data_IF_749325857685
#
_entry.id   IF_749325857685
#
_cell.length_a   1.000
_cell.length_b   1.000
_cell.length_c   1.000
_cell.angle_alpha   90.00
_cell.angle_beta   90.00
_cell.angle_gamma   90.00
#
_symmetry.space_group_name_H-M   'P 1'
#
loop_
_entity.id
_entity.type
_entity.pdbx_description
1 polymer ?
#
# COMPACT_ATOMS: atom_id res chain seq x y z
N UNK A 1 -33.83 3.73 0.63
CA UNK A 1 -32.37 3.75 -0.23
C UNK A 1 -31.90 2.80 1.51
N UNK A 2 -31.53 1.42 1.32
CA UNK A 2 -31.10 0.54 2.40
C UNK A 2 -29.37 1.42 2.94
N UNK A 3 -29.45 1.45 4.11
CA UNK A 3 -27.89 1.58 4.62
C UNK A 3 -26.97 0.26 4.33
N UNK A 4 -26.18 0.53 3.27
CA UNK A 4 -24.87 -1.00 3.13
C UNK A 4 -24.28 -0.75 4.71
N UNK A 5 -24.47 -1.60 5.37
CA UNK A 5 -23.37 -1.93 6.49
C UNK A 5 -22.00 -1.69 6.16
N UNK A 6 -21.17 -0.66 6.45
CA UNK A 6 -19.81 -0.79 6.20
C UNK A 6 -18.26 -1.78 6.03
N UNK A 7 -18.80 -2.42 6.67
CA UNK A 7 -18.23 -3.80 6.37
C UNK A 7 -18.30 -4.83 5.34
N UNK A 8 -19.48 -4.37 3.82
CA UNK A 8 -19.93 -4.99 3.31
C UNK A 8 -19.48 -3.80 2.22
N UNK A 9 -19.20 -2.83 2.16
CA UNK A 9 -18.66 -1.35 1.34
C UNK A 9 -17.12 -1.91 1.31
N UNK A 10 -16.31 -1.78 2.19
CA UNK A 10 -14.78 -2.29 2.40
C UNK A 10 -14.20 -3.55 1.36
N UNK A 11 -15.09 -4.56 1.76
CA UNK A 11 -14.90 -5.83 0.81
C UNK A 11 -15.19 -5.57 -0.72
N UNK A 12 -16.78 -5.18 -0.79
CA UNK A 12 -16.89 -4.88 -2.17
C UNK A 12 -16.07 -3.68 -3.02
N UNK A 13 -15.82 -2.59 -2.34
CA UNK A 13 -14.37 -1.46 -2.79
C UNK A 13 -13.50 -2.73 -3.23
N UNK A 14 -12.59 -3.40 -2.42
CA UNK A 14 -11.62 -4.26 -2.79
C UNK A 14 -11.71 -4.79 -3.57
N UNK A 15 -12.57 -6.14 -3.74
CA UNK A 15 -12.84 -6.62 -4.69
C UNK A 15 -12.86 -6.19 -6.23
N UNK A 16 -13.99 -4.88 -6.29
CA UNK A 16 -13.71 -3.89 -7.67
C UNK A 16 -12.71 -3.60 -7.95
N UNK A 17 -12.08 -3.10 -7.34
CA UNK A 17 -10.93 -2.64 -7.54
C UNK A 17 -9.89 -3.72 -7.77
N UNK A 18 -9.67 -4.92 -6.97
CA UNK A 18 -8.52 -5.39 -7.27
C UNK A 18 -9.06 -6.41 -9.23
N UNK A 19 -10.33 -6.15 -9.41
CA UNK A 19 -10.62 -6.57 -10.59
C UNK A 19 -9.90 -5.40 -11.81
N UNK A 20 -10.63 -4.60 -11.51
CA UNK A 20 -10.18 -3.29 -12.33
C UNK A 20 -8.81 -3.34 -12.33
N UNK A 21 -7.61 -3.32 -11.57
CA UNK A 21 -6.63 -3.89 -11.88
C UNK A 21 -6.02 -4.89 -12.74
N UNK A 22 -7.04 -6.11 -12.84
CA UNK A 22 -6.90 -7.29 -13.09
C UNK A 22 -6.81 -7.24 -14.87
N UNK A 23 -8.11 -6.50 -15.00
CA UNK A 23 -8.82 -6.25 -16.11
C UNK A 23 -8.13 -5.99 -17.09
N UNK A 24 -7.43 -4.23 -16.54
CA UNK A 24 -7.42 -3.38 -16.95
C UNK A 24 -6.00 -3.28 -18.31
N UNK A 25 -6.39 -2.96 -19.54
CA UNK A 25 -5.33 -3.35 -20.67
C UNK A 25 -5.01 -1.65 -21.38
N UNK A 26 -5.56 -0.87 -20.53
CA UNK A 26 -5.63 0.20 -21.50
C UNK A 26 -4.16 1.20 -21.47
N UNK A 27 -3.82 2.55 -22.22
CA UNK A 27 -2.89 3.16 -22.43
C UNK A 27 -2.19 3.65 -21.06
N UNK A 28 -3.34 4.09 -20.24
CA UNK A 28 -3.07 5.01 -18.74
C UNK A 28 -2.78 3.65 -17.70
N UNK A 29 -1.98 3.14 -17.72
CA UNK A 29 -1.70 1.77 -16.73
C UNK A 29 -1.15 2.10 -15.30
N UNK A 30 -0.45 3.48 -15.44
CA UNK A 30 0.06 3.64 -14.02
C UNK A 30 -0.83 4.64 -13.60
N UNK A 31 -1.50 5.36 -13.99
CA UNK A 31 -2.23 6.76 -13.73
C UNK A 31 -3.45 5.66 -13.00
N UNK A 32 -3.88 4.65 -13.35
CA UNK A 32 -4.94 3.43 -13.21
C UNK A 32 -4.41 3.11 -11.67
N UNK A 33 -3.25 2.57 -12.07
CA UNK A 33 -2.76 1.84 -10.99
C UNK A 33 -2.32 2.83 -9.70
N UNK A 34 -2.23 4.31 -9.81
CA UNK A 34 -1.53 4.83 -8.60
C UNK A 34 -2.75 5.23 -8.13
N UNK A 35 -4.11 5.45 -8.99
CA UNK A 35 -5.30 5.41 -8.08
C UNK A 35 -5.69 4.46 -7.54
N UNK A 36 -5.79 3.57 -8.29
CA UNK A 36 -6.35 2.37 -7.44
C UNK A 36 -5.54 1.47 -6.27
N UNK A 37 -4.04 1.33 -5.79
CA UNK A 37 -3.30 1.69 -4.37
C UNK A 37 -4.07 3.00 -4.02
N UNK A 38 -3.81 3.83 -4.31
CA UNK A 38 -4.30 5.34 -3.28
C UNK A 38 -5.63 4.71 -2.66
N UNK A 39 -6.91 4.42 -3.36
CA UNK A 39 -8.31 3.64 -2.96
C UNK A 39 -7.68 2.34 -1.73
N UNK A 40 -6.52 1.89 -2.18
CA UNK A 40 -6.78 0.17 -1.61
C UNK A 40 -6.08 0.02 -0.08
N UNK A 41 -5.04 1.49 -0.12
CA UNK A 41 -4.37 1.67 0.95
C UNK A 41 -5.51 2.53 1.96
N UNK A 42 -5.83 3.40 1.39
CA UNK A 42 -6.68 5.03 2.31
C UNK A 42 -7.84 3.62 3.10
N UNK A 43 -8.72 3.34 2.25
CA UNK A 43 -10.00 3.21 2.74
C UNK A 43 -10.08 1.79 3.90
N UNK A 44 -9.09 0.77 3.34
CA UNK A 44 -9.11 -0.42 4.06
C UNK A 44 -8.34 -0.60 5.13
N UNK A 45 -7.16 0.57 5.10
CA UNK A 45 -6.50 0.98 6.50
C UNK A 45 -7.18 1.81 7.38
N UNK A 46 -8.09 2.89 7.50
CA UNK A 46 -9.48 3.29 8.18
C UNK A 46 -9.99 2.19 9.10
N UNK A 47 -10.52 1.30 8.16
CA UNK A 47 -11.77 0.27 8.90
C UNK A 47 -10.85 -0.86 9.95
N UNK A 48 -9.59 -1.50 9.25
CA UNK A 48 -8.76 -2.07 9.76
C UNK A 48 -8.13 -2.10 10.96
N UNK A 49 -7.58 -0.72 11.25
CA UNK A 49 -6.83 -0.03 12.35
C UNK A 49 -7.37 -0.91 13.42
N UNK A 50 -8.87 -1.54 13.78
CA UNK A 50 -9.79 -2.14 14.57
C UNK A 50 -9.21 -3.53 14.79
N UNK A 51 -9.03 -4.19 14.19
CA UNK A 51 -9.51 -5.40 14.06
C UNK A 51 -8.64 -6.85 13.69
N UNK A 52 -7.30 -6.59 12.40
CA UNK A 52 -6.44 -7.20 12.58
C UNK A 52 -4.63 -6.53 12.58
N UNK A 53 -3.89 -6.40 13.87
CA UNK A 53 -2.94 -5.77 13.89
C UNK A 53 -1.67 -7.22 13.27
N UNK A 54 -1.71 -8.48 13.62
CA UNK A 54 -0.48 -9.48 13.50
C UNK A 54 -0.14 -9.32 12.29
N UNK A 55 -0.95 -9.90 11.48
CA UNK A 55 -0.64 -10.18 10.12
C UNK A 55 0.18 -8.54 9.59
N UNK A 56 -0.11 -7.29 9.77
CA UNK A 56 0.18 -6.50 9.04
C UNK A 56 1.63 -5.43 9.75
N UNK A 57 1.80 -6.05 10.96
CA UNK A 57 2.75 -6.00 12.08
C UNK A 57 4.40 -6.95 11.72
N UNK A 58 4.01 -8.09 10.88
CA UNK A 58 4.94 -8.68 10.77
C UNK A 58 6.06 -7.85 9.97
N UNK A 59 7.00 -8.52 9.55
CA UNK A 59 8.79 -7.74 9.08
C UNK A 59 8.06 -8.10 6.92
N UNK A 60 8.19 -7.48 6.58
CA UNK A 60 8.46 -7.03 4.96
C UNK A 60 8.82 -8.14 4.32
N UNK A 61 10.36 -8.84 5.26
CA UNK A 61 10.84 -10.58 4.99
C UNK A 61 10.02 -11.11 4.69
N UNK A 62 9.31 -11.61 5.67
CA UNK A 62 8.16 -12.45 5.09
C UNK A 62 7.38 -12.56 4.74
N UNK A 63 7.16 -11.96 3.51
CA UNK A 63 6.18 -11.34 2.13
C UNK A 63 6.90 -12.29 1.21
N UNK A 64 6.73 -13.24 0.52
CA UNK A 64 7.68 -13.31 -0.50
C UNK A 64 7.36 -12.70 -2.14
N UNK A 65 5.54 -11.62 -2.11
CA UNK A 65 5.43 -11.26 -2.94
C UNK A 65 6.28 -9.89 -3.01
N UNK A 66 6.83 -9.38 -1.97
CA UNK A 66 7.73 -8.30 -1.49
C UNK A 66 8.90 -8.15 -1.97
N UNK A 67 9.45 -9.88 -2.29
CA UNK A 67 10.69 -9.99 -2.71
C UNK A 67 11.03 -9.13 -3.99
N UNK A 68 12.00 -8.41 -4.75
CA UNK A 68 12.54 -7.79 -5.79
C UNK A 68 11.41 -6.46 -5.97
N UNK A 69 10.78 -6.00 -5.16
CA UNK A 69 9.87 -4.82 -4.63
C UNK A 69 10.89 -3.76 -4.08
N UNK A 70 11.38 -4.56 -2.75
CA UNK A 70 12.20 -3.92 -1.70
C UNK A 70 14.40 -3.76 -2.58
N UNK A 71 14.36 -4.85 -2.98
CA UNK A 71 15.80 -4.96 -2.98
C UNK A 71 16.48 -4.05 -3.32
N UNK A 72 15.95 -2.89 -3.92
CA UNK A 72 16.75 -1.16 -4.15
C UNK A 72 15.73 -0.36 -3.39
N UNK A 73 15.04 -0.55 -2.99
CA UNK A 73 14.06 0.67 -1.66
C UNK A 73 15.04 0.97 -0.90
N UNK A 74 14.87 2.54 -0.76
CA UNK A 74 15.39 2.64 1.00
C UNK A 74 14.09 2.63 1.32
N UNK A 75 14.19 2.05 2.43
CA UNK A 75 13.05 1.93 3.31
C UNK A 75 13.35 1.96 4.71
N UNK A 76 13.31 3.05 5.66
CA UNK A 76 14.03 3.33 7.22
C UNK A 76 13.10 3.94 7.53
N UNK A 77 11.74 3.26 8.30
CA UNK A 77 10.73 3.71 8.63
C UNK A 77 10.80 4.83 10.44
N UNK A 78 10.43 5.30 10.70
CA UNK A 78 10.68 6.14 12.08
C UNK A 78 9.57 5.99 12.90
N UNK A 79 9.45 6.58 13.95
CA UNK A 79 8.20 6.62 14.86
C UNK A 79 8.87 7.93 16.30
N UNK A 80 8.02 8.17 16.53
CA UNK A 80 8.12 9.24 17.85
C UNK A 80 8.11 8.25 19.48
N UNK A 81 9.57 8.38 19.84
CA UNK A 81 8.94 7.59 21.38
C UNK A 81 10.34 9.07 22.51
N UNK A 82 9.62 9.16 23.31
CA UNK A 82 9.66 10.25 24.53
C UNK A 82 10.40 11.31 23.34
N UNK A 83 9.87 12.03 22.87
CA UNK A 83 10.30 13.51 22.11
C UNK A 83 10.96 13.16 21.02
N UNK A 84 11.82 12.14 20.36
CA UNK A 84 12.96 11.64 19.82
C UNK A 84 12.68 10.73 18.96
N UNK A 85 13.11 10.71 17.88
CA UNK A 85 13.05 10.07 16.03
C UNK A 85 13.58 9.33 16.22
N UNK A 86 13.10 7.87 16.11
CA UNK A 86 13.94 6.05 16.51
C UNK A 86 13.15 5.39 15.36
N UNK A 87 14.14 4.78 14.93
CA UNK A 87 13.88 3.76 13.75
C UNK A 87 12.73 2.61 14.64
N UNK A 88 12.42 2.65 13.23
CA UNK A 88 10.65 1.57 13.56
C UNK A 88 10.98 0.26 12.49
N UNK A 89 9.97 -0.38 13.13
CA UNK A 89 9.95 -1.99 12.44
C UNK A 89 9.68 -1.83 10.82
N UNK A 90 10.15 -3.00 9.76
CA UNK A 90 10.26 -2.78 8.38
C UNK A 90 9.04 -3.18 8.36
N UNK A 91 7.78 -3.45 8.96
CA UNK A 91 6.52 -3.68 8.75
C UNK A 91 5.86 -3.71 7.43
N UNK A 92 5.19 -4.99 7.12
CA UNK A 92 4.22 -4.83 5.41
C UNK A 92 2.79 -2.91 6.18
N UNK A 93 2.39 -2.94 7.62
CA UNK A 93 1.93 -1.72 8.30
C UNK A 93 2.73 -0.72 7.61
N UNK A 94 4.07 -0.14 8.25
CA UNK A 94 4.78 0.42 7.40
C UNK A 94 5.05 0.85 6.51
N UNK A 95 5.42 -0.27 5.77
CA UNK A 95 5.36 0.22 3.74
C UNK A 95 3.76 0.83 3.58
N UNK A 96 3.05 0.14 3.75
CA UNK A 96 1.38 0.88 3.20
C UNK A 96 1.85 2.00 3.38
N UNK A 97 1.90 2.47 4.63
CA UNK A 97 2.07 3.70 5.39
C UNK A 97 2.69 4.81 4.51
N UNK A 98 3.70 3.96 4.08
CA UNK A 98 4.79 5.28 3.62
C UNK A 98 4.27 5.55 2.08
N UNK A 99 4.14 4.24 1.27
CA UNK A 99 3.79 4.23 0.37
C UNK A 99 2.71 5.13 0.36
N UNK A 100 1.54 5.14 1.15
CA UNK A 100 0.22 5.95 1.05
C UNK A 100 0.58 7.18 1.27
N UNK A 101 1.99 7.55 2.06
CA UNK A 101 2.24 9.04 2.53
C UNK A 101 2.88 9.32 1.20
N UNK A 102 3.53 8.84 0.50
CA UNK A 102 3.92 9.20 -1.06
C UNK A 102 3.43 9.77 -1.77
N UNK A 103 2.13 8.61 -1.74
CA UNK A 103 1.12 8.69 -3.33
C UNK A 103 0.13 10.00 -2.75
N UNK A 104 -0.23 10.15 -1.19
CA UNK A 104 -1.25 11.30 -1.05
C UNK A 104 -0.74 13.08 -0.77
N UNK A 105 1.12 12.49 -0.56
CA UNK A 105 1.31 14.06 -0.74
C UNK A 105 1.97 14.28 -2.25
N UNK A 106 1.42 13.53 -2.90
CA UNK A 106 2.13 13.76 -4.68
C UNK A 106 3.67 13.78 -4.85
N UNK A 107 4.46 13.10 -3.76
CA UNK A 107 5.77 12.52 -3.83
C UNK A 107 6.06 11.64 -4.69
N UNK A 108 5.96 11.90 -6.00
CA UNK A 108 5.86 11.09 -6.80
C UNK A 108 6.61 11.39 -8.25
N UNK A 109 7.70 10.36 -9.20
CA UNK A 109 8.30 11.14 -9.64
C UNK A 109 7.95 9.74 -10.98
N UNK A 110 7.73 10.28 -12.51
CA UNK A 110 7.34 9.52 -13.61
C UNK A 110 8.81 9.38 -14.03
N UNK A 111 9.06 8.22 -14.45
CA UNK A 111 10.19 8.04 -15.27
C UNK A 111 9.62 7.35 -16.79
N UNK A 112 9.51 8.29 -17.59
CA UNK A 112 9.35 7.88 -19.08
C UNK A 112 10.13 7.64 -20.48
N UNK A 113 10.31 7.00 -20.87
CA UNK A 113 11.06 6.42 -22.28
C UNK A 113 10.08 6.98 -23.35
N UNK A 114 10.51 7.94 -24.32
CA UNK A 114 9.84 7.99 -25.92
C UNK A 114 7.82 8.25 -25.69
N UNK A 115 7.76 9.09 -24.45
CA UNK A 115 6.60 9.41 -23.97
C UNK A 115 5.81 8.37 -23.68
N UNK A 116 5.99 6.97 -22.76
CA UNK A 116 5.61 6.35 -22.15
C UNK A 116 6.34 6.10 -20.76
N UNK A 117 5.49 5.77 -19.60
CA UNK A 117 5.46 5.67 -18.14
C UNK A 117 6.42 4.51 -18.14
N UNK A 118 7.53 4.37 -17.70
CA UNK A 118 7.92 2.84 -17.66
C UNK A 118 8.14 1.89 -16.00
N UNK A 119 8.47 3.47 -15.30
CA UNK A 119 8.53 3.29 -13.70
C UNK A 119 8.25 4.85 -13.41
N UNK A 120 7.42 4.49 -11.46
CA UNK A 120 7.60 5.52 -10.92
C UNK A 120 8.19 5.24 -9.59
N UNK A 121 8.66 6.55 -9.53
CA UNK A 121 9.00 6.20 -8.24
C UNK A 121 8.42 7.06 -7.04
N UNK A 122 8.10 6.42 -5.71
CA UNK A 122 7.79 6.93 -4.94
C UNK A 122 8.49 7.16 -3.70
N UNK A 123 8.02 8.60 -3.01
CA UNK A 123 9.24 9.13 -1.93
C UNK A 123 7.87 9.12 -0.49
N UNK A 124 8.37 8.63 0.45
CA UNK A 124 8.10 9.70 1.70
C UNK A 124 8.80 10.38 2.56
N UNK A 125 9.29 11.50 2.75
CA UNK A 125 9.82 12.40 3.51
C UNK A 125 9.51 12.75 4.97
N UNK A 126 9.96 12.61 5.91
CA UNK A 126 9.64 12.58 7.36
C UNK A 126 9.30 14.63 7.03
N UNK A 127 8.36 15.25 7.23
CA UNK A 127 8.07 16.44 7.25
C UNK A 127 8.63 16.96 8.31
N UNK A 128 8.28 16.65 9.67
CA UNK A 128 9.20 17.37 10.68
C UNK A 128 11.01 16.83 11.04
N UNK A 129 11.75 16.07 9.59
CA UNK A 129 13.10 15.97 9.87
C UNK A 129 13.07 15.75 8.17
N UNK A 130 13.13 16.92 7.32
CA UNK A 130 13.43 16.82 6.14
C UNK A 130 14.18 16.10 5.39
N UNK A 131 15.08 16.05 6.46
CA UNK A 131 16.41 15.18 5.99
C UNK A 131 16.76 13.41 6.45
N UNK A 132 14.95 13.16 6.79
CA UNK A 132 15.04 11.98 7.03
C UNK A 132 13.84 10.95 5.82
N UNK A 133 14.78 10.65 4.61
CA UNK A 133 14.35 9.90 3.98
C UNK A 133 13.81 8.58 4.60
N UNK A 134 12.17 8.08 4.51
CA UNK A 134 11.78 7.18 5.12
C UNK A 134 11.10 6.22 4.47
N UNK A 135 11.06 6.10 2.82
CA UNK A 135 10.72 5.06 1.88
C UNK A 135 10.72 6.07 0.45
N UNK A 136 11.80 5.28 -0.41
CA UNK A 136 12.10 5.51 -2.02
C UNK A 136 12.07 4.08 -2.25
N UNK A 137 10.89 4.13 -3.40
CA UNK A 137 10.70 2.66 -4.20
C UNK A 137 10.58 3.58 -5.56
N UNK A 138 11.63 2.25 -6.49
CA UNK A 138 11.16 2.57 -8.11
C UNK A 138 10.75 1.61 -8.54
N UNK A 139 9.18 1.75 -9.11
CA UNK A 139 8.76 0.38 -9.89
C UNK A 139 8.13 0.40 -10.72
N UNK A 140 8.26 -0.32 -11.78
CA UNK A 140 7.72 -0.48 -12.96
C UNK A 140 6.47 -0.59 -13.08
N UNK A 141 6.00 -0.54 -14.31
CA UNK A 141 4.12 -0.46 -13.94
C UNK A 141 4.01 -2.05 -13.82
N UNK A 142 5.03 -3.39 -13.66
CA UNK A 142 4.63 -4.32 -13.53
C UNK A 142 4.55 -4.67 -12.06
N UNK A 143 5.33 -4.27 -11.43
CA UNK A 143 5.84 -3.83 -9.96
C UNK A 143 4.98 -2.99 -8.91
N UNK A 144 4.41 -2.23 -9.37
CA UNK A 144 3.51 -1.46 -9.26
C UNK A 144 1.89 -2.14 -9.07
N UNK A 145 1.59 -2.59 -10.37
CA UNK A 145 0.42 -3.79 -10.32
C UNK A 145 0.37 -4.90 -9.49
N UNK A 146 1.88 -5.36 -9.22
CA UNK A 146 2.20 -6.41 -8.72
C UNK A 146 1.58 -5.86 -7.05
N UNK A 147 2.55 -4.67 -6.84
CA UNK A 147 2.28 -4.92 -5.09
C UNK A 147 0.77 -4.25 -5.18
N UNK A 148 0.01 -3.23 -5.84
CA UNK A 148 -1.73 -2.87 -5.57
C UNK A 148 -2.43 -4.64 -5.67
N UNK A 149 -2.09 -5.40 -6.38
CA UNK A 149 -2.77 -6.77 -6.09
C UNK A 149 -2.87 -7.74 -4.73
N UNK A 150 -0.87 -7.18 -4.48
CA UNK A 150 -0.64 -7.80 -3.30
C UNK A 150 -1.57 -7.41 -2.15
N UNK A 151 -1.82 -6.00 -2.20
CA UNK A 151 -2.44 -5.04 -0.87
C UNK A 151 -3.76 -5.48 -0.29
N UNK A 152 -4.52 -5.80 -1.96
CA UNK A 152 -6.11 -6.00 -2.03
C UNK A 152 -6.19 -7.38 -1.44
N UNK A 153 -5.15 -8.33 -1.53
CA UNK A 153 -5.62 -9.54 -1.41
C UNK A 153 -4.81 -9.74 0.11
N UNK A 154 -3.97 -8.75 0.71
CA UNK A 154 -3.77 -8.80 1.89
C UNK A 154 -4.69 -8.72 3.13
N UNK A 155 -5.58 -7.42 2.05
CA UNK A 155 -7.01 -7.20 3.19
C UNK A 155 -8.18 -8.24 3.07
N UNK A 156 -8.12 -8.94 1.61
CA UNK A 156 -8.89 -9.64 1.56
C UNK A 156 -8.86 -11.22 2.30
N UNK A 157 -7.63 -11.28 2.39
CA UNK A 157 -7.41 -12.35 3.16
C UNK A 157 -7.87 -12.11 4.35
N UNK A 158 -7.46 -11.22 4.62
CA UNK A 158 -7.72 -10.68 6.57
C UNK A 158 -9.38 -10.73 7.17
N UNK A 159 -10.21 -10.26 5.98
CA UNK A 159 -11.06 -10.37 6.31
C UNK A 159 -12.04 -11.87 6.33
N UNK A 160 -11.49 -11.98 5.56
CA UNK A 160 -12.08 -14.04 5.62
C UNK A 160 -11.62 -14.23 6.81
N UNK A 161 -10.50 -14.15 7.62
CA UNK A 161 -10.11 -15.03 8.84
C UNK A 161 -11.11 -14.68 9.87
N UNK A 162 -11.18 -13.04 9.81
CA UNK A 162 -12.06 -12.52 11.21
C UNK A 162 -13.81 -13.04 11.07
N UNK A 163 -14.45 -13.23 9.54
CA UNK A 163 -15.71 -13.80 9.22
C UNK A 163 -15.79 -15.24 9.37
N UNK A 164 -14.71 -16.16 9.34
CA UNK A 164 -14.64 -17.46 9.77
C UNK A 164 -14.81 -17.75 11.65
N UNK A 165 -13.50 -16.72 11.69
CA UNK A 165 -13.75 -16.87 13.89
C UNK A 165 -14.97 -17.04 13.90
N UNK A 166 -15.87 -15.33 13.70
CA UNK A 166 -17.19 -15.25 14.20
C UNK A 166 -18.21 -16.15 14.24
N UNK A 167 -18.31 -17.16 12.88
CA UNK A 167 -19.11 -18.81 12.96
C UNK A 167 -18.90 -19.39 13.58
N UNK A 168 -17.66 -20.03 14.60
CA UNK A 168 -17.58 -20.75 15.06
C UNK A 168 -17.73 -20.21 17.20
#
# INVERSE_FOLDING_TARGET
MGEIKNEIFDIEFIERTKKVIEEYKGTYSITLLLNCLLGLIVLPSEYYKRRSRSFFEKDCTEFKELKGLLDKATFNPTKRRNNNWVTDNKSLKNLIKKVRNGVSHQQIDCVGNNGKWQSVTIKDINTYNQNNLELQVTWTTMQLRNFALFVANSYLTEIRKIEDKKKK
#
